data_IF_184920511325
#
_entry.id   IF_184920511325
#
_cell.length_a   1.000
_cell.length_b   1.000
_cell.length_c   1.000
_cell.angle_alpha   90.00
_cell.angle_beta   90.00
_cell.angle_gamma   90.00
#
_symmetry.space_group_name_H-M   'P 1'
#
loop_
_entity.id
_entity.type
_entity.pdbx_description
1 polymer ?
#
# COMPACT_ATOMS: atom_id res chain seq x y z
N UNK A 1 -9.07 -17.39 22.43
CA UNK A 1 -8.35 -15.97 22.25
C UNK A 1 -8.24 -15.10 21.20
N UNK A 2 -8.73 -13.96 20.60
CA UNK A 2 -8.32 -12.91 19.96
C UNK A 2 -7.59 -12.64 19.03
N UNK A 3 -7.11 -13.46 18.00
CA UNK A 3 -5.83 -13.18 17.15
C UNK A 3 -5.70 -11.91 17.11
N UNK A 4 -4.63 -11.07 17.19
CA UNK A 4 -4.96 -9.48 16.42
C UNK A 4 -3.67 -9.17 15.43
N UNK A 5 -2.97 -10.39 15.11
CA UNK A 5 -1.90 -10.67 13.62
C UNK A 5 -1.85 -12.01 13.51
N UNK A 6 -1.97 -12.21 12.39
CA UNK A 6 -1.59 -13.90 11.40
C UNK A 6 -0.34 -13.54 10.90
N UNK A 7 0.03 -13.00 10.89
CA UNK A 7 1.67 -12.65 10.09
C UNK A 7 2.63 -12.25 11.45
N UNK A 8 3.49 -13.10 11.48
CA UNK A 8 4.43 -12.75 12.63
C UNK A 8 5.52 -11.79 12.20
N UNK A 9 5.65 -11.01 12.85
CA UNK A 9 6.47 -9.62 12.56
C UNK A 9 8.26 -9.84 12.03
N UNK A 10 8.62 -9.47 11.09
CA UNK A 10 9.65 -10.39 10.02
C UNK A 10 10.80 -8.84 9.75
N UNK A 11 11.89 -9.23 10.38
CA UNK A 11 13.17 -8.63 9.70
C UNK A 11 13.83 -9.27 9.07
N UNK A 12 14.55 -9.03 8.19
CA UNK A 12 15.91 -9.78 7.47
C UNK A 12 17.28 -10.36 8.67
N UNK A 13 17.67 -11.00 8.64
CA UNK A 13 18.63 -11.09 9.64
C UNK A 13 19.14 -10.12 9.34
N UNK A 14 19.87 -9.87 11.19
CA UNK A 14 20.52 -8.76 11.33
C UNK A 14 19.97 -7.89 10.69
N UNK A 15 18.64 -7.13 10.21
CA UNK A 15 17.88 -6.31 9.71
C UNK A 15 18.88 -5.88 8.00
N UNK A 16 19.35 -6.85 7.46
CA UNK A 16 19.79 -7.05 6.09
C UNK A 16 19.15 -6.18 5.50
N UNK A 17 19.29 -5.27 4.32
CA UNK A 17 18.70 -5.07 3.04
C UNK A 17 18.81 -5.85 1.54
N UNK A 18 17.78 -6.19 1.09
CA UNK A 18 18.02 -6.93 -0.32
C UNK A 18 18.87 -5.51 -1.23
N UNK A 19 19.69 -6.45 -1.49
CA UNK A 19 20.77 -5.28 -2.69
C UNK A 19 20.32 -5.72 -4.43
N UNK A 20 20.57 -4.65 -5.13
CA UNK A 20 20.43 -5.17 -6.33
C UNK A 20 18.95 -4.72 -6.69
N UNK A 21 18.01 -4.14 -6.11
CA UNK A 21 16.94 -3.66 -6.30
C UNK A 21 16.69 -2.50 -6.45
N UNK A 22 17.98 -1.34 -6.12
CA UNK A 22 17.98 0.01 -6.29
C UNK A 22 19.68 -0.04 -6.65
N UNK A 23 19.64 0.71 -7.64
CA UNK A 23 21.46 0.63 -7.92
C UNK A 23 21.72 1.50 -6.39
N UNK A 24 23.60 1.19 -6.15
CA UNK A 24 24.22 1.99 -5.22
C UNK A 24 24.27 3.54 -5.63
N UNK A 25 23.73 4.87 -6.88
CA UNK A 25 23.48 5.49 -6.57
C UNK A 25 22.32 6.22 -5.73
N UNK A 26 21.08 4.85 -6.83
CA UNK A 26 19.38 5.44 -6.28
C UNK A 26 19.31 5.32 -4.71
N UNK A 27 20.28 3.96 -4.14
CA UNK A 27 20.17 3.75 -2.95
C UNK A 27 20.63 5.14 -1.87
N UNK A 28 22.11 5.41 -2.41
CA UNK A 28 22.80 6.74 -1.41
C UNK A 28 21.72 8.32 -1.64
N UNK A 29 20.48 7.90 -2.59
CA UNK A 29 19.57 9.30 -2.66
C UNK A 29 18.56 8.81 -1.88
N UNK A 30 18.72 7.62 -1.92
CA UNK A 30 17.39 7.62 -0.90
C UNK A 30 17.93 7.69 0.18
N UNK A 31 18.75 7.05 0.98
CA UNK A 31 19.13 7.58 2.37
C UNK A 31 19.64 8.68 2.57
N UNK A 32 20.39 9.54 1.22
CA UNK A 32 20.37 10.70 1.77
C UNK A 32 19.16 11.79 2.04
N UNK A 33 17.92 10.97 1.55
CA UNK A 33 16.48 11.85 1.68
C UNK A 33 16.11 11.20 3.10
N UNK A 34 16.04 9.79 3.09
CA UNK A 34 15.57 9.62 4.65
C UNK A 34 16.28 10.18 5.79
N UNK A 35 17.38 9.95 5.47
CA UNK A 35 18.41 10.85 6.84
C UNK A 35 18.15 12.44 7.27
N UNK A 36 17.60 13.06 6.08
CA UNK A 36 16.89 13.84 6.93
C UNK A 36 17.73 15.05 7.22
N UNK A 37 17.50 15.78 8.14
CA UNK A 37 18.31 16.97 8.81
C UNK A 37 18.43 16.31 10.50
N UNK A 38 18.39 17.79 11.56
CA UNK A 38 18.49 17.45 12.96
C UNK A 38 17.16 17.13 12.99
N UNK A 39 15.99 17.29 12.93
CA UNK A 39 14.65 17.23 13.31
C UNK A 39 14.02 16.40 11.75
N UNK A 40 14.04 16.04 10.85
CA UNK A 40 12.98 15.27 10.15
C UNK A 40 14.22 13.82 9.81
N UNK A 41 13.68 12.82 9.41
CA UNK A 41 14.44 11.85 8.88
C UNK A 41 14.76 11.10 9.96
N UNK A 42 15.80 10.03 9.90
CA UNK A 42 16.57 9.22 10.78
C UNK A 42 18.14 8.96 10.77
N UNK A 43 19.16 9.18 11.01
CA UNK A 43 20.47 8.85 10.86
C UNK A 43 20.78 7.17 10.81
N UNK A 44 19.97 6.24 11.17
CA UNK A 44 20.05 4.88 11.18
C UNK A 44 19.78 4.48 9.64
N UNK A 45 19.53 5.26 8.69
CA UNK A 45 19.55 5.29 7.01
C UNK A 45 21.07 5.07 6.50
N UNK A 46 22.00 5.85 7.33
CA UNK A 46 23.30 5.97 7.00
C UNK A 46 23.60 4.28 6.45
N UNK A 47 23.74 3.57 7.54
CA UNK A 47 23.88 2.41 7.50
C UNK A 47 23.65 1.16 6.27
N UNK A 48 22.55 1.82 5.80
CA UNK A 48 21.87 1.04 4.63
C UNK A 48 22.52 1.40 3.37
N UNK A 49 23.36 2.05 3.29
CA UNK A 49 24.62 2.58 2.12
C UNK A 49 26.13 1.66 2.80
N UNK A 50 26.54 1.93 3.81
CA UNK A 50 27.61 1.74 4.15
C UNK A 50 28.24 0.05 4.98
N UNK A 51 26.52 -0.36 5.35
CA UNK A 51 26.84 -1.77 5.95
C UNK A 51 25.45 -2.66 5.16
N UNK A 52 24.63 -2.20 4.40
CA UNK A 52 23.78 -2.56 4.07
C UNK A 52 22.56 -3.09 4.69
N UNK A 53 21.94 -2.24 5.89
CA UNK A 53 21.40 -2.88 7.02
C UNK A 53 20.83 -1.66 7.13
N UNK A 54 19.21 -1.99 7.75
CA UNK A 54 18.26 -0.80 7.92
C UNK A 54 17.88 -1.38 9.66
N UNK A 55 18.22 -1.12 10.53
CA UNK A 55 17.84 -1.32 12.20
C UNK A 55 18.44 -0.28 12.78
N UNK A 56 18.18 0.17 14.41
CA UNK A 56 18.91 0.95 14.91
C UNK A 56 19.47 0.27 16.39
N UNK A 57 20.77 0.51 15.96
CA UNK A 57 21.70 -0.24 16.69
C UNK A 57 21.89 -1.71 16.77
N UNK A 58 21.48 -2.52 17.48
CA UNK A 58 21.05 -3.93 17.34
C UNK A 58 19.85 -4.62 17.24
N UNK A 59 18.56 -3.64 17.07
CA UNK A 59 17.23 -4.05 16.95
C UNK A 59 16.79 -3.41 15.53
N UNK A 60 16.56 -4.59 14.62
CA UNK A 60 15.92 -5.05 13.44
C UNK A 60 14.31 -3.81 13.55
N UNK A 61 14.84 -3.10 12.35
CA UNK A 61 13.23 -2.39 12.23
C UNK A 61 11.78 -3.49 11.87
N UNK A 62 11.39 -4.14 12.64
CA UNK A 62 10.27 -4.93 12.10
C UNK A 62 8.99 -4.74 11.41
N UNK A 63 8.36 -5.37 10.23
CA UNK A 63 7.32 -5.48 9.91
C UNK A 63 6.00 -6.33 9.94
N UNK A 64 5.18 -5.76 9.60
CA UNK A 64 3.66 -7.45 9.14
C UNK A 64 3.43 -7.17 8.13
N UNK A 65 4.55 -7.10 7.09
CA UNK A 65 4.06 -6.97 5.82
C UNK A 65 3.63 -8.49 5.60
N UNK A 66 2.38 -9.26 4.31
CA UNK A 66 2.24 -10.31 3.85
C UNK A 66 3.34 -10.90 3.50
N UNK A 67 3.31 -12.20 3.24
CA UNK A 67 4.35 -13.21 2.15
C UNK A 67 4.75 -12.59 0.58
N UNK A 68 3.27 -12.01 0.42
CA UNK A 68 2.76 -11.39 -1.05
C UNK A 68 3.55 -10.02 -1.46
N UNK A 69 3.64 -9.43 -0.45
CA UNK A 69 4.27 -8.22 -0.09
C UNK A 69 3.29 -7.05 0.16
N UNK A 70 1.91 -7.34 0.51
CA UNK A 70 1.40 -6.66 0.92
C UNK A 70 0.54 -6.69 2.11
N UNK A 71 0.47 -5.48 2.95
CA UNK A 71 -0.06 -5.69 4.40
C UNK A 71 -1.75 -5.42 4.39
N UNK A 72 -2.12 -6.65 4.56
CA UNK A 72 -3.53 -6.88 4.60
C UNK A 72 -4.14 -6.98 6.14
N UNK A 73 -5.25 -5.57 6.20
CA UNK A 73 -5.93 -5.60 7.49
C UNK A 73 -6.86 -5.32 7.53
N UNK A 74 -7.51 -6.20 8.55
CA UNK A 74 -8.87 -6.31 8.77
C UNK A 74 -9.80 -5.32 9.92
N UNK A 75 -10.66 -4.82 9.62
CA UNK A 75 -11.26 -3.38 10.38
C UNK A 75 -12.11 -4.12 11.37
N UNK A 76 -11.53 -4.40 12.90
CA UNK A 76 -12.71 -4.55 14.33
C UNK A 76 -12.93 -3.18 14.46
N UNK A 77 -11.88 -2.07 14.64
CA UNK A 77 -12.34 -0.84 14.88
C UNK A 77 -13.45 -0.12 14.68
N UNK A 78 -14.22 0.38 15.52
CA UNK A 78 -15.45 1.46 15.74
C UNK A 78 -14.86 2.99 14.77
N UNK A 79 -13.46 3.26 15.35
CA UNK A 79 -13.25 4.10 15.27
C UNK A 79 -12.62 4.84 13.55
N UNK A 80 -12.94 3.59 12.84
CA UNK A 80 -12.50 3.52 11.28
C UNK A 80 -14.01 3.01 10.49
N UNK A 81 -14.04 4.21 9.75
CA UNK A 81 -15.68 3.91 9.18
C UNK A 81 -15.45 3.21 8.29
N UNK A 82 -16.01 2.24 7.57
CA UNK A 82 -16.01 1.49 6.32
C UNK A 82 -15.70 2.63 5.04
N UNK A 83 -16.41 3.48 5.28
CA UNK A 83 -16.09 4.46 4.02
C UNK A 83 -14.95 5.26 3.76
N UNK A 84 -14.07 4.82 5.40
CA UNK A 84 -12.62 5.45 5.07
C UNK A 84 -11.15 4.74 4.73
N UNK A 85 -11.82 3.42 4.61
CA UNK A 85 -11.00 2.15 4.51
C UNK A 85 -10.40 2.79 2.96
N UNK A 86 -10.88 2.91 2.15
CA UNK A 86 -9.57 3.02 0.97
C UNK A 86 -9.44 4.17 0.35
N UNK A 87 -9.15 5.34 1.45
CA UNK A 87 -8.04 6.28 1.23
C UNK A 87 -7.63 6.31 2.72
N UNK A 88 -7.16 5.13 3.40
CA UNK A 88 -6.22 4.70 4.51
C UNK A 88 -5.29 3.93 3.42
N UNK A 89 -5.72 2.82 3.04
CA UNK A 89 -5.63 1.84 2.50
C UNK A 89 -4.44 2.73 1.68
N UNK A 90 -5.11 3.23 0.88
CA UNK A 90 -4.53 4.12 -0.50
C UNK A 90 -3.92 5.29 -0.51
N UNK A 91 -3.60 5.69 1.00
CA UNK A 91 -2.33 6.70 1.42
C UNK A 91 -0.85 6.22 1.35
N UNK A 92 -0.58 5.16 2.00
CA UNK A 92 0.63 4.23 1.64
C UNK A 92 1.20 3.53 0.06
N UNK A 93 -0.23 3.14 -0.37
CA UNK A 93 -0.33 3.20 -1.87
C UNK A 93 0.47 4.33 -2.75
N UNK A 94 -0.53 5.36 -2.93
CA UNK A 94 0.00 6.58 -3.11
C UNK A 94 1.33 6.96 -3.25
N UNK A 95 1.94 6.50 -1.54
CA UNK A 95 3.31 6.95 -1.36
C UNK A 95 4.13 5.92 -2.02
N UNK A 96 3.94 4.49 -2.34
CA UNK A 96 4.48 3.51 -2.91
C UNK A 96 4.48 3.61 -4.14
N UNK A 97 3.46 4.04 -4.99
CA UNK A 97 3.16 4.07 -6.35
C UNK A 97 2.84 2.43 -6.79
N UNK A 98 2.42 1.76 -5.77
CA UNK A 98 1.68 0.47 -6.30
C UNK A 98 1.00 -0.03 -5.06
N UNK A 99 0.03 -1.45 -5.07
CA UNK A 99 -0.33 -2.18 -3.69
C UNK A 99 0.47 -2.20 -3.33
N UNK A 100 0.56 -1.93 -1.60
CA UNK A 100 1.22 -2.12 -0.34
C UNK A 100 0.15 -2.21 0.81
N UNK A 101 -0.64 -1.83 0.51
CA UNK A 101 -1.97 -2.41 1.64
C UNK A 101 -2.92 -2.22 1.18
N UNK A 102 -4.14 -3.24 1.63
CA UNK A 102 -5.24 -3.55 1.54
C UNK A 102 -6.82 -3.87 2.55
N UNK A 103 -7.41 -3.70 2.94
CA UNK A 103 -8.55 -4.04 3.57
C UNK A 103 -9.42 -5.30 2.76
N UNK A 104 -9.34 -6.33 3.99
CA UNK A 104 -9.89 -7.52 3.50
C UNK A 104 -11.02 -7.91 4.13
N UNK A 105 -11.91 -8.67 4.51
CA UNK A 105 -13.24 -8.89 4.19
C UNK A 105 -13.33 -9.42 5.34
N UNK A 106 -12.81 -10.49 6.06
CA UNK A 106 -12.19 -11.34 7.26
C UNK A 106 -10.71 -11.56 8.08
N UNK A 107 -10.94 -11.74 9.22
CA UNK A 107 -9.76 -11.85 10.03
C UNK A 107 -8.44 -13.05 9.50
N UNK A 108 -9.30 -14.38 8.67
CA UNK A 108 -8.61 -15.05 8.46
C UNK A 108 -7.35 -14.76 6.84
N UNK A 109 -8.06 -13.81 6.61
CA UNK A 109 -7.37 -13.28 5.49
C UNK A 109 -6.21 -11.89 5.39
N UNK A 110 -6.23 -11.25 6.62
CA UNK A 110 -5.40 -10.31 7.70
C UNK A 110 -4.41 -10.82 8.31
N UNK A 111 -3.32 -10.02 7.72
CA UNK A 111 -1.77 -9.87 8.34
C UNK A 111 -2.01 -9.14 10.09
N UNK A 112 -2.89 -8.25 9.90
CA UNK A 112 -3.04 -7.34 11.09
C UNK A 112 -4.33 -6.82 11.04
N UNK A 113 -4.83 -7.14 12.58
CA UNK A 113 -6.19 -6.33 13.14
C UNK A 113 -6.28 -5.48 13.42
N UNK A 114 -7.12 -4.07 13.27
CA UNK A 114 -7.34 -2.91 13.89
C UNK A 114 -8.58 -2.98 14.61
N UNK A 115 -8.05 -3.02 15.88
CA UNK A 115 -8.91 -3.09 16.81
C UNK A 115 -9.01 -2.09 17.87
N UNK A 116 -9.96 -1.58 18.73
CA UNK A 116 -10.18 -0.55 19.67
C UNK A 116 -9.96 -1.20 20.96
N UNK A 117 -9.13 -0.31 22.29
CA UNK A 117 -8.96 -0.35 23.67
C UNK A 117 -9.24 0.72 24.31
N UNK A 118 -9.99 0.07 25.18
CA UNK A 118 -10.58 1.01 26.03
C UNK A 118 -9.60 1.97 27.12
N UNK A 119 -9.65 2.65 27.80
CA UNK A 119 -8.88 3.78 28.60
C UNK A 119 -7.84 4.64 27.88
N UNK A 120 -7.45 6.00 28.73
CA UNK A 120 -6.81 6.73 28.59
C UNK A 120 -5.61 6.28 28.74
N UNK A 121 -4.37 6.32 27.20
CA UNK A 121 -2.82 5.79 27.49
C UNK A 121 -2.46 6.58 27.53
N UNK A 122 -2.61 8.01 26.93
CA UNK A 122 -1.72 9.19 26.42
C UNK A 122 -1.16 9.31 24.75
N UNK A 123 -1.77 8.46 24.35
CA UNK A 123 -1.44 8.14 22.72
C UNK A 123 -2.50 7.87 21.93
N UNK A 124 -2.96 7.97 20.83
CA UNK A 124 -4.36 8.17 20.03
C UNK A 124 -4.34 6.53 19.24
N UNK A 125 -3.07 6.00 18.91
CA UNK A 125 -2.78 4.55 18.51
C UNK A 125 -1.61 3.98 18.38
N UNK A 126 -1.40 2.92 18.41
CA UNK A 126 0.10 2.30 18.58
C UNK A 126 -0.45 0.95 17.13
N UNK A 127 1.11 1.01 16.68
CA UNK A 127 1.00 -0.71 16.29
C UNK A 127 1.96 -1.22 17.31
N UNK A 128 2.00 -2.71 17.56
CA UNK A 128 2.73 -3.86 18.23
C UNK A 128 3.27 -4.72 17.30
N UNK A 129 4.67 -5.13 17.50
CA UNK A 129 5.07 -6.44 17.03
C UNK A 129 5.08 -7.55 17.74
N UNK A 130 4.46 -7.42 19.01
CA UNK A 130 4.58 -8.22 19.82
C UNK A 130 2.76 -9.45 19.63
N UNK A 131 1.95 -9.03 18.44
CA UNK A 131 1.24 -9.21 17.74
C UNK A 131 -0.55 -9.31 18.57
N UNK A 132 -0.41 -8.01 19.18
CA UNK A 132 -1.32 -7.33 19.61
C UNK A 132 -2.22 -6.29 18.53
N UNK A 133 -1.52 -6.40 17.29
CA UNK A 133 -2.04 -5.73 16.39
C UNK A 133 -2.09 -3.99 15.96
N UNK A 134 -2.91 -3.58 15.28
CA UNK A 134 -2.99 -1.88 15.39
C UNK A 134 -4.50 -1.88 16.27
N UNK A 135 -3.52 -0.88 17.35
CA UNK A 135 -4.62 -0.32 18.28
C UNK A 135 -4.92 1.01 18.12
N UNK A 136 -6.44 1.36 18.48
CA UNK A 136 -6.80 2.85 18.29
C UNK A 136 -7.31 3.18 19.67
N UNK A 137 -6.78 3.92 20.66
CA UNK A 137 -7.12 4.34 22.13
C UNK A 137 -8.74 5.32 22.05
N UNK A 138 -9.45 5.15 21.63
CA UNK A 138 -10.60 6.57 21.81
C UNK A 138 -10.72 7.33 23.17
N UNK A 139 -10.86 6.55 23.99
CA UNK A 139 -10.35 7.33 25.52
C UNK A 139 -9.45 8.61 25.52
N UNK A 140 -8.55 8.13 24.34
CA UNK A 140 -7.24 8.93 25.17
C UNK A 140 -7.72 10.71 23.63
N UNK A 141 -8.67 10.71 23.36
CA UNK A 141 -8.90 11.49 22.63
C UNK A 141 -9.79 12.76 23.33
N UNK A 142 -8.69 13.80 23.51
CA UNK A 142 -9.26 14.86 24.26
C UNK A 142 -8.79 16.24 23.60
N UNK A 143 -9.43 16.45 21.65
CA UNK A 143 -8.91 17.13 21.14
C UNK A 143 -10.03 18.22 20.93
N UNK A 144 -10.75 19.54 21.91
CA UNK A 144 -11.89 20.28 21.80
C UNK A 144 -12.40 21.01 20.33
N UNK A 145 -10.61 21.69 20.17
CA UNK A 145 -11.21 22.71 19.01
C UNK A 145 -11.04 22.45 17.52
N UNK A 146 -11.09 21.24 17.07
CA UNK A 146 -11.08 21.11 15.94
C UNK A 146 -12.65 20.65 15.53
N UNK A 147 -13.12 21.10 13.99
CA UNK A 147 -14.27 20.86 13.26
C UNK A 147 -14.46 19.57 13.10
N UNK A 148 -15.56 18.81 13.02
CA UNK A 148 -15.62 16.88 12.77
C UNK A 148 -14.67 16.89 11.92
N UNK A 149 -14.67 17.23 10.30
CA UNK A 149 -13.80 17.05 9.43
C UNK A 149 -12.33 17.25 10.09
N UNK A 150 -11.79 17.88 10.78
CA UNK A 150 -10.61 17.25 11.45
C UNK A 150 -10.46 16.49 12.30
N UNK A 151 -11.03 16.47 13.26
CA UNK A 151 -11.18 15.42 13.75
C UNK A 151 -10.84 13.96 13.27
N UNK A 152 -11.99 13.75 12.12
CA UNK A 152 -11.79 12.77 11.22
C UNK A 152 -10.71 12.48 10.81
N UNK A 153 -9.75 13.92 10.13
CA UNK A 153 -8.58 13.94 9.49
C UNK A 153 -7.68 13.30 10.55
N UNK A 154 -7.19 13.92 11.96
CA UNK A 154 -6.77 13.53 12.83
C UNK A 154 -6.17 11.62 13.01
N UNK A 155 -7.72 11.38 13.54
CA UNK A 155 -8.11 9.70 13.52
C UNK A 155 -7.78 8.85 12.71
N UNK A 156 -7.82 9.40 11.58
CA UNK A 156 -7.07 8.92 10.29
C UNK A 156 -5.49 8.79 10.33
N UNK A 157 -5.31 10.28 10.36
CA UNK A 157 -3.53 10.26 10.44
C UNK A 157 -2.86 9.62 11.66
N UNK A 158 -3.41 9.39 12.98
CA UNK A 158 -2.76 8.36 14.16
C UNK A 158 -3.25 6.77 13.16
N UNK A 159 -3.88 6.50 12.81
CA UNK A 159 -3.88 5.28 11.93
C UNK A 159 -2.75 4.83 10.87
N UNK A 160 -2.69 5.75 9.81
CA UNK A 160 -2.12 6.36 8.39
C UNK A 160 -0.85 5.94 8.91
N UNK A 161 -0.40 6.45 10.08
CA UNK A 161 1.07 6.62 11.30
C UNK A 161 1.29 5.25 11.37
N UNK A 162 0.33 4.60 11.99
CA UNK A 162 0.65 3.42 12.67
C UNK A 162 0.75 2.29 11.47
N UNK A 163 0.00 2.13 10.49
CA UNK A 163 -0.03 1.11 9.51
C UNK A 163 1.98 1.58 8.74
N UNK A 164 1.95 2.98 8.74
CA UNK A 164 3.87 2.99 8.72
C UNK A 164 4.70 2.12 9.41
N UNK A 165 4.46 2.02 10.52
CA UNK A 165 4.92 1.29 11.64
C UNK A 165 4.79 -0.28 11.04
N UNK A 166 4.01 -0.39 11.05
CA UNK A 166 3.50 -1.61 10.34
C UNK A 166 3.72 -2.01 9.00
N UNK A 167 4.56 -1.62 8.27
CA UNK A 167 5.18 -1.63 7.54
C UNK A 167 6.76 -1.44 7.29
N UNK A 168 7.28 -0.82 8.77
CA UNK A 168 8.42 -1.80 9.23
C UNK A 168 9.36 0.27 9.12
N UNK A 169 8.57 1.48 9.16
CA UNK A 169 8.84 2.29 9.17
C UNK A 169 9.39 2.87 11.06
N UNK A 170 10.44 3.74 10.93
CA UNK A 170 10.62 4.29 12.38
C UNK A 170 9.94 6.01 12.36
N UNK A 171 9.86 5.96 13.41
CA UNK A 171 9.55 7.66 13.67
C UNK A 171 11.06 8.73 12.77
N UNK A 172 10.51 9.74 12.41
CA UNK A 172 11.29 10.11 11.26
C UNK A 172 11.00 11.85 11.88
N UNK A 173 11.83 11.91 13.31
CA UNK A 173 11.92 13.68 14.18
C UNK A 173 13.32 13.98 13.73
N UNK A 174 14.39 13.43 13.05
CA UNK A 174 15.35 13.28 13.26
C UNK A 174 16.35 12.39 14.32
N UNK A 175 17.45 12.37 14.15
CA UNK A 175 18.24 11.67 15.26
C UNK A 175 18.39 10.02 14.98
N UNK A 176 18.82 9.65 16.43
CA UNK A 176 18.70 7.96 15.90
C UNK A 176 17.87 6.90 16.09
N UNK A 177 17.09 7.98 16.86
CA UNK A 177 15.76 7.12 17.26
C UNK A 177 14.37 7.38 16.59
N UNK A 178 14.46 8.97 15.92
CA UNK A 178 13.56 9.24 15.30
C UNK A 178 12.86 10.67 15.96
N UNK A 179 13.15 10.97 17.37
CA UNK A 179 12.87 11.68 18.41
C UNK A 179 13.02 13.04 18.91
N UNK A 180 14.29 13.32 18.09
CA UNK A 180 14.98 14.96 18.14
C UNK A 180 14.05 16.15 18.05
N UNK A 181 12.90 16.03 17.00
CA UNK A 181 11.99 16.83 16.79
C UNK A 181 11.31 16.99 17.84
N UNK A 182 10.59 15.53 18.38
CA UNK A 182 9.59 15.72 19.74
C UNK A 182 10.06 16.29 21.15
N UNK A 183 11.42 16.25 21.37
CA UNK A 183 11.98 16.26 22.51
C UNK A 183 12.44 17.45 22.33
N UNK A 184 12.56 18.54 21.05
CA UNK A 184 12.94 19.92 21.30
C UNK A 184 11.48 20.38 20.61
N UNK A 185 10.07 20.08 20.93
CA UNK A 185 9.03 21.04 20.15
C UNK A 185 8.59 21.13 19.13
N UNK A 186 9.53 20.73 18.09
CA UNK A 186 9.33 21.02 16.61
C UNK A 186 8.39 20.31 16.10
N UNK A 187 7.43 20.39 15.40
CA UNK A 187 6.52 20.23 14.87
C UNK A 187 6.31 20.58 13.47
N UNK A 188 6.64 19.10 12.29
CA UNK A 188 6.81 18.71 11.23
C UNK A 188 5.17 18.67 10.42
N UNK A 189 5.58 18.94 9.31
CA UNK A 189 4.09 17.80 8.11
C UNK A 189 4.39 16.83 7.88
N UNK A 190 5.52 16.51 7.86
CA UNK A 190 5.70 14.54 7.62
C UNK A 190 4.69 13.84 8.63
N UNK A 191 4.49 13.01 8.05
CA UNK A 191 3.43 11.88 8.48
C UNK A 191 4.75 10.99 9.99
N UNK A 192 5.56 10.62 9.99
CA UNK A 192 6.18 9.72 10.30
C UNK A 192 7.09 10.59 11.28
N UNK A 193 6.87 11.66 11.44
CA UNK A 193 7.45 12.56 12.12
C UNK A 193 6.48 13.44 13.01
N UNK A 194 7.06 13.74 14.35
CA UNK A 194 6.38 14.52 15.52
C UNK A 194 5.22 15.70 14.71
N UNK A 195 4.01 15.39 15.22
CA UNK A 195 3.20 16.56 15.02
C UNK A 195 2.08 17.13 15.76
N UNK A 196 1.72 18.30 15.44
CA UNK A 196 0.74 19.06 16.15
C UNK A 196 -0.22 19.20 15.90
N UNK A 197 -1.29 19.27 16.55
CA UNK A 197 -2.48 19.27 15.94
C UNK A 197 -3.24 20.86 16.10
N UNK A 198 -2.29 21.57 16.58
CA UNK A 198 -3.23 23.14 16.77
C UNK A 198 -2.16 24.30 15.50
N UNK A 199 -0.76 23.08 15.00
CA UNK A 199 -0.19 23.85 14.15
C UNK A 199 -0.76 23.08 12.52
N UNK A 200 -1.32 21.93 12.57
CA UNK A 200 -1.56 21.41 11.01
C UNK A 200 -2.97 20.95 11.04
N UNK A 201 -3.72 21.93 11.28
CA UNK A 201 -5.34 21.05 11.62
C UNK A 201 -6.39 20.46 10.52
N UNK A 202 -5.47 20.38 9.51
CA UNK A 202 -5.69 19.44 8.34
C UNK A 202 -5.16 18.47 8.39
N UNK A 203 -4.39 17.85 9.17
CA UNK A 203 -3.65 16.59 9.55
C UNK A 203 -2.09 16.67 8.50
N UNK A 204 -1.27 16.13 9.23
CA UNK A 204 0.18 16.18 8.45
C UNK A 204 0.07 15.97 6.96
N UNK A 205 1.24 15.57 6.15
CA UNK A 205 1.34 15.22 4.57
C UNK A 205 2.10 14.55 4.64
N UNK A 206 2.04 12.81 3.70
CA UNK A 206 3.52 12.22 3.33
C UNK A 206 4.39 13.51 2.55
N UNK A 207 5.58 13.15 2.54
CA UNK A 207 6.52 14.28 1.97
C UNK A 207 7.69 12.88 0.85
N UNK A 208 8.63 13.54 0.16
CA UNK A 208 10.00 12.20 0.44
C UNK A 208 10.45 11.78 1.25
N UNK A 209 10.34 12.23 2.59
CA UNK A 209 11.19 11.79 3.48
C UNK A 209 10.73 10.04 4.21
N UNK A 210 9.22 10.62 3.97
CA UNK A 210 8.74 9.60 4.55
C UNK A 210 8.40 7.86 2.81
N UNK A 211 8.61 8.60 2.22
CA UNK A 211 8.74 7.89 1.10
C UNK A 211 9.67 7.41 0.57
N UNK A 212 11.09 8.04 0.87
CA UNK A 212 12.13 7.32 0.71
C UNK A 212 12.61 6.09 2.08
N UNK A 213 12.12 6.44 3.26
CA UNK A 213 12.04 5.56 4.36
C UNK A 213 11.11 4.65 3.72
N UNK A 214 9.97 4.29 3.23
CA UNK A 214 9.33 3.35 2.96
C UNK A 214 10.03 2.67 1.81
N UNK A 215 11.00 3.19 0.91
CA UNK A 215 11.28 2.55 -0.71
C UNK A 215 12.83 1.92 0.45
N UNK A 216 13.27 1.92 1.34
CA UNK A 216 14.33 1.08 2.06
C UNK A 216 13.85 0.43 3.05
N UNK A 217 12.11 0.48 3.93
CA UNK A 217 11.83 -0.45 4.77
C UNK A 217 11.47 -1.80 3.99
N UNK A 218 11.08 -1.58 2.27
CA UNK A 218 10.35 -2.46 1.48
C UNK A 218 11.68 -3.55 0.84
N UNK A 219 12.95 -2.69 1.42
CA UNK A 219 13.82 -4.13 0.51
C UNK A 219 14.18 -4.88 2.04
N UNK A 220 14.06 -4.65 3.23
CA UNK A 220 14.14 -5.89 4.25
C UNK A 220 12.72 -6.72 4.38
N UNK A 221 11.61 -6.47 3.85
CA UNK A 221 10.35 -7.31 3.63
C UNK A 221 10.64 -8.47 3.22
N UNK A 222 9.78 -9.62 3.65
CA UNK A 222 9.82 -10.83 3.67
C UNK A 222 9.73 -11.42 1.47
N UNK A 223 9.01 -10.46 0.65
CA UNK A 223 9.31 -9.77 -0.47
C UNK A 223 9.73 -8.75 -0.94
N UNK A 224 11.02 -8.61 -1.01
CA UNK A 224 11.66 -7.40 -1.26
C UNK A 224 11.14 -6.93 -2.53
N UNK A 225 10.78 -5.42 -2.76
CA UNK A 225 10.63 -5.04 -4.37
C UNK A 225 11.00 -3.10 -4.37
N UNK A 226 11.42 -2.88 -5.59
CA UNK A 226 11.10 -1.41 -5.79
C UNK A 226 10.11 -0.87 -5.70
N UNK A 227 9.93 0.01 -4.65
CA UNK A 227 8.82 0.91 -4.83
C UNK A 227 8.63 2.60 -4.62
N UNK A 228 7.81 3.75 -4.70
CA UNK A 228 8.13 4.76 -4.38
C UNK A 228 9.02 5.65 -5.85
N UNK A 229 9.24 5.20 -6.34
CA UNK A 229 10.15 5.32 -7.49
C UNK A 229 9.95 6.71 -8.28
N UNK A 230 8.93 7.41 -8.06
CA UNK A 230 9.03 8.82 -8.02
C UNK A 230 9.28 9.42 -7.38
N UNK A 231 10.50 9.10 -6.44
CA UNK A 231 11.43 9.93 -5.61
C UNK A 231 12.30 10.35 -6.30
N UNK A 232 13.25 9.61 -7.31
CA UNK A 232 13.88 9.57 -8.15
C UNK A 232 14.14 10.82 -9.36
N UNK A 233 12.76 11.65 -9.47
CA UNK A 233 12.06 12.29 -10.45
C UNK A 233 13.16 14.22 -9.49
N UNK A 234 12.87 14.62 -11.04
CA UNK A 234 13.50 16.09 -10.84
C UNK A 234 12.53 16.53 -9.72
N UNK A 235 11.03 16.88 -10.34
CA UNK A 235 10.33 17.25 -9.08
C UNK A 235 9.58 16.60 -8.11
N UNK A 236 10.26 15.65 -7.30
CA UNK A 236 10.33 14.93 -6.16
C UNK A 236 9.32 15.81 -4.98
N UNK A 237 10.40 17.13 -4.58
CA UNK A 237 10.26 17.78 -3.42
C UNK A 237 8.99 18.20 -3.60
N UNK A 238 8.58 18.31 -5.03
CA UNK A 238 6.86 18.78 -4.88
C UNK A 238 6.02 18.33 -4.86
N UNK A 239 6.06 16.88 -4.48
CA UNK A 239 4.95 15.79 -4.66
C UNK A 239 4.96 15.56 -3.11
N UNK A 240 3.56 14.98 -2.71
CA UNK A 240 2.63 15.08 -1.56
C UNK A 240 1.35 13.91 -1.63
N UNK A 241 1.20 13.52 -0.50
CA UNK A 241 0.10 12.25 -0.35
C UNK A 241 -0.54 13.37 1.08
N UNK A 242 -1.93 13.71 1.04
CA UNK A 242 -2.42 14.00 2.45
C UNK A 242 -3.99 13.28 2.25
N UNK A 243 -4.33 12.69 3.85
CA UNK A 243 -5.31 12.17 4.10
C UNK A 243 -6.62 13.89 4.43
N UNK A 244 -7.43 13.96 3.51
CA UNK A 244 -8.75 14.85 3.93
C UNK A 244 -10.07 14.20 3.59
N UNK A 245 -10.67 14.00 4.81
CA UNK A 245 -11.86 13.25 4.78
C UNK A 245 -12.47 12.76 4.27
N UNK A 246 -11.80 11.28 4.34
CA UNK A 246 -12.22 10.13 3.52
C UNK A 246 -11.72 10.00 2.23
N UNK A 247 -10.91 11.27 1.97
CA UNK A 247 -10.72 11.31 0.39
C UNK A 247 -8.58 11.25 1.10
N UNK A 248 -8.15 10.85 -0.51
CA UNK A 248 -6.98 11.26 -0.94
C UNK A 248 -6.31 12.91 -1.32
N UNK A 249 -5.84 14.25 -1.06
CA UNK A 249 -5.29 14.93 -1.71
C UNK A 249 -4.06 13.99 -2.17
N UNK A 250 -3.46 14.53 -3.34
CA UNK A 250 -2.20 14.18 -4.13
C UNK A 250 -1.92 14.76 -5.59
N UNK A 251 -0.42 15.28 -5.62
CA UNK A 251 -0.01 15.05 -6.96
C UNK A 251 0.72 14.10 -7.49
N UNK A 252 0.98 13.18 -6.64
CA UNK A 252 1.98 12.19 -7.04
C UNK A 252 1.13 11.70 -8.91
N UNK A 253 2.22 11.17 -9.63
CA UNK A 253 1.48 10.52 -11.17
C UNK A 253 0.35 9.31 -10.22
N UNK A 254 -0.46 9.33 -10.55
CA UNK A 254 -1.37 8.21 -9.92
C UNK A 254 -0.62 6.96 -10.67
N UNK A 255 -0.29 6.10 -9.84
CA UNK A 255 0.23 4.65 -10.51
C UNK A 255 -0.06 3.91 -8.79
N UNK A 256 -2.19 4.25 -8.07
CA UNK A 256 -2.33 3.35 -7.45
C UNK A 256 -3.17 2.81 -8.65
N UNK A 257 -3.40 2.12 -8.99
CA UNK A 257 -3.99 0.56 -9.53
C UNK A 257 -4.86 -0.35 -8.27
N UNK A 258 -5.47 0.13 -7.59
CA UNK A 258 -6.63 -1.10 -7.23
C UNK A 258 -7.28 -1.12 -8.49
N UNK A 259 -7.37 -2.60 -8.21
CA UNK A 259 -7.51 -3.24 -9.16
C UNK A 259 -6.49 -3.23 -10.21
N UNK A 260 -6.11 -4.30 -10.89
CA UNK A 260 -5.11 -4.57 -12.44
C UNK A 260 -6.33 -3.89 -13.36
N UNK A 261 -5.55 -2.88 -13.94
CA UNK A 261 -6.55 -2.05 -15.26
C UNK A 261 -5.60 -2.05 -16.25
N UNK A 262 -5.83 -3.03 -17.34
CA UNK A 262 -5.51 -3.05 -18.52
C UNK A 262 -5.52 -2.00 -19.35
N UNK A 263 -4.30 -1.10 -19.59
CA UNK A 263 -4.59 -0.11 -20.59
C UNK A 263 -4.71 -0.86 -22.20
N UNK A 264 -6.02 -0.88 -22.92
CA UNK A 264 -6.29 -0.71 -24.17
C UNK A 264 -5.84 0.40 -24.61
N UNK A 265 -5.69 -0.07 -26.04
CA UNK A 265 -4.81 0.60 -26.49
C UNK A 265 -5.90 1.15 -27.84
N UNK A 266 -7.07 2.00 -28.33
CA UNK A 266 -8.14 2.33 -29.15
C UNK A 266 -7.77 2.08 -30.25
N UNK A 267 -6.42 2.06 -30.97
CA UNK A 267 -6.19 1.70 -32.23
C UNK A 267 -5.83 0.12 -31.96
N UNK A 268 -5.91 -0.44 -31.06
CA UNK A 268 -5.38 -1.85 -31.01
C UNK A 268 -6.86 -2.70 -31.38
N UNK A 269 -6.57 -3.41 -32.35
CA UNK A 269 -7.45 -3.73 -33.13
C UNK A 269 -8.51 -5.38 -32.52
N UNK A 270 -9.54 -4.79 -31.97
CA UNK A 270 -10.52 -6.08 -31.78
C UNK A 270 -10.64 -7.17 -32.49
N UNK A 271 -10.08 -8.16 -32.66
CA UNK A 271 -10.21 -9.50 -33.25
C UNK A 271 -11.65 -10.21 -33.02
N UNK A 272 -13.06 -10.29 -33.09
CA UNK A 272 -13.79 -11.47 -32.89
C UNK A 272 -12.82 -12.59 -33.01
N UNK A 273 -12.84 -13.46 -32.03
CA UNK A 273 -12.71 -14.58 -32.14
C UNK A 273 -13.83 -15.54 -31.77
N UNK A 274 -14.82 -15.85 -32.33
CA UNK A 274 -15.62 -17.21 -31.67
C UNK A 274 -14.70 -18.23 -31.89
N UNK A 275 -14.28 -18.90 -30.76
CA UNK A 275 -13.90 -20.33 -30.33
C UNK A 275 -13.95 -20.45 -28.96
N UNK A 276 -13.15 -22.35 -28.79
CA UNK A 276 -13.91 -22.98 -27.46
C UNK A 276 -12.39 -22.89 -26.64
N UNK A 277 -12.27 -22.72 -25.73
CA UNK A 277 -10.78 -23.03 -25.25
C UNK A 277 -10.81 -23.16 -24.16
N UNK A 278 -9.79 -24.04 -23.21
CA UNK A 278 -10.18 -24.65 -22.15
C UNK A 278 -9.28 -23.43 -21.22
N UNK A 279 -9.67 -23.53 -19.81
CA UNK A 279 -9.15 -22.81 -18.82
C UNK A 279 -8.17 -23.52 -18.15
N UNK A 280 -7.16 -23.30 -18.63
CA UNK A 280 -5.83 -24.18 -18.06
C UNK A 280 -5.24 -23.91 -16.42
N UNK A 281 -5.48 -22.34 -16.13
CA UNK A 281 -4.55 -22.30 -14.91
C UNK A 281 -5.56 -21.35 -13.85
N UNK A 282 -5.29 -21.22 -12.70
CA UNK A 282 -5.72 -19.84 -11.87
C UNK A 282 -5.43 -18.63 -12.02
N UNK A 283 -6.52 -17.96 -12.75
CA UNK A 283 -6.34 -16.44 -12.94
C UNK A 283 -7.71 -15.75 -12.24
N UNK A 284 -7.07 -14.01 -12.21
CA UNK A 284 -8.20 -13.31 -11.60
C UNK A 284 -9.35 -13.36 -12.90
N UNK A 285 -10.39 -12.78 -12.78
CA UNK A 285 -11.48 -12.35 -13.61
C UNK A 285 -12.04 -11.31 -13.60
N UNK A 286 -12.47 -10.41 -14.85
CA UNK A 286 -13.05 -8.89 -14.72
C UNK A 286 -13.96 -8.68 -16.09
N UNK A 287 -14.92 -7.68 -15.15
CA UNK A 287 -15.99 -7.41 -15.79
C UNK A 287 -15.76 -5.86 -16.87
N UNK A 288 -16.25 -5.90 -18.15
CA UNK A 288 -15.63 -5.20 -18.87
C UNK A 288 -17.27 -4.34 -19.53
N UNK A 289 -17.17 -3.18 -19.36
CA UNK A 289 -18.02 -2.45 -20.02
C UNK A 289 -17.71 -2.01 -21.38
N UNK A 290 -18.31 -1.81 -22.80
CA UNK A 290 -17.65 -1.63 -24.20
C UNK A 290 -17.50 -0.20 -23.84
N UNK A 291 -17.86 0.73 -22.90
CA UNK A 291 -17.14 1.83 -22.62
C UNK A 291 -16.30 2.36 -22.02
N UNK A 292 -15.25 1.93 -21.22
CA UNK A 292 -14.34 1.38 -20.78
C UNK A 292 -13.17 1.18 -21.54
N UNK A 293 -13.54 1.09 -22.91
CA UNK A 293 -12.35 0.99 -23.99
C UNK A 293 -12.66 1.78 -24.68
N UNK A 294 -11.98 2.87 -23.99
CA UNK A 294 -12.46 4.84 -25.03
C UNK A 294 -10.58 4.84 -25.90
N UNK A 295 -9.97 4.61 -24.64
CA UNK A 295 -8.68 5.18 -24.77
C UNK A 295 -7.99 6.70 -24.54
N UNK A 296 -9.41 7.05 -23.82
CA UNK A 296 -9.47 8.34 -23.39
C UNK A 296 -9.50 8.62 -21.98
N UNK A 297 -10.12 7.48 -21.41
CA UNK A 297 -10.46 7.76 -19.80
C UNK A 297 -9.32 6.26 -19.15
N UNK A 298 -8.85 6.57 -17.79
CA UNK A 298 -8.70 5.90 -16.89
C UNK A 298 -9.71 4.91 -15.96
N UNK A 299 -10.42 3.90 -16.97
CA UNK A 299 -11.04 3.22 -16.19
C UNK A 299 -10.50 1.67 -15.83
N UNK A 300 -9.81 1.59 -14.70
CA UNK A 300 -9.69 -0.04 -14.07
C UNK A 300 -10.99 -1.15 -14.49
N UNK A 301 -11.13 -2.01 -14.65
CA UNK A 301 -11.84 -3.20 -14.71
C UNK A 301 -12.34 -3.50 -13.31
N UNK A 302 -13.07 -3.77 -12.52
CA UNK A 302 -12.73 -4.44 -11.49
C UNK A 302 -12.76 -5.55 -11.48
N UNK A 303 -11.86 -6.43 -10.67
CA UNK A 303 -11.60 -7.39 -10.47
C UNK A 303 -13.36 -8.35 -9.80
N UNK A 304 -13.84 -9.63 -10.56
CA UNK A 304 -14.93 -9.72 -9.93
C UNK A 304 -14.75 -11.23 -9.47
N UNK A 305 -13.40 -12.00 -9.84
CA UNK A 305 -13.20 -13.43 -9.08
C UNK A 305 -12.07 -13.86 -9.67
N UNK A 306 -11.92 -15.29 -9.57
CA UNK A 306 -10.65 -15.62 -10.21
C UNK A 306 -11.52 -17.43 -11.02
N UNK A 307 -10.15 -18.20 -11.43
CA UNK A 307 -11.12 -18.96 -12.32
C UNK A 307 -10.99 -19.77 -11.18
N UNK A 308 -10.21 -20.05 -10.59
CA UNK A 308 -10.57 -20.89 -9.42
C UNK A 308 -11.33 -20.78 -7.91
N UNK A 309 -11.87 -19.94 -7.90
CA UNK A 309 -12.72 -19.41 -7.06
C UNK A 309 -13.83 -20.63 -6.74
N UNK A 310 -13.71 -21.18 -5.18
CA UNK A 310 -14.92 -22.53 -4.56
C UNK A 310 -16.26 -22.67 -5.33
N UNK A 311 -16.31 -21.62 -5.10
CA UNK A 311 -18.02 -21.30 -5.56
C UNK A 311 -18.12 -20.71 -7.14
N UNK A 312 -17.11 -20.77 -7.90
CA UNK A 312 -17.43 -20.55 -9.40
C UNK A 312 -15.72 -21.06 -9.99
N UNK A 313 -15.67 -22.32 -9.92
CA UNK A 313 -14.64 -22.83 -9.59
C UNK A 313 -14.40 -23.55 -11.73
N UNK A 314 -13.65 -22.49 -12.46
CA UNK A 314 -13.64 -22.40 -14.21
C UNK A 314 -12.72 -23.04 -14.52
N UNK A 315 -11.58 -23.35 -13.85
CA UNK A 315 -10.32 -24.43 -14.18
C UNK A 315 -10.54 -25.59 -15.03
N UNK A 316 -10.43 -25.79 -15.89
CA UNK A 316 -10.52 -26.58 -16.62
C UNK A 316 -11.53 -26.98 -17.62
N UNK A 317 -12.57 -26.23 -17.57
CA UNK A 317 -14.34 -25.43 -18.33
C UNK A 317 -13.62 -25.28 -19.43
N UNK A 318 -14.38 -25.31 -20.68
CA UNK A 318 -14.08 -25.01 -22.47
C UNK A 318 -15.18 -23.76 -21.80
N UNK A 319 -14.06 -22.55 -22.38
CA UNK A 319 -15.20 -21.32 -22.24
C UNK A 319 -15.37 -20.71 -23.83
N UNK A 320 -16.22 -19.91 -24.28
CA UNK A 320 -16.34 -19.68 -25.75
C UNK A 320 -15.63 -18.11 -25.63
N UNK A 321 -14.80 -17.81 -26.13
CA UNK A 321 -14.23 -16.58 -26.26
C UNK A 321 -14.61 -16.21 -27.72
N UNK A 322 -15.22 -15.20 -27.11
CA UNK A 322 -15.69 -13.56 -27.87
C UNK A 322 -15.14 -12.83 -28.39
N UNK A 323 -13.89 -12.44 -27.69
CA UNK A 323 -13.11 -11.47 -27.89
C UNK A 323 -11.55 -11.46 -27.62
N UNK A 324 -10.66 -11.09 -28.26
CA UNK A 324 -9.44 -10.82 -27.87
C UNK A 324 -8.92 -9.28 -28.16
N UNK A 325 -8.01 -8.77 -27.12
CA UNK A 325 -7.74 -7.58 -27.03
C UNK A 325 -5.74 -7.31 -26.88
N UNK A 326 -5.24 -6.86 -27.32
CA UNK A 326 -3.92 -6.37 -27.30
C UNK A 326 -4.01 -5.64 -25.80
N UNK A 327 -2.68 -5.77 -25.46
CA UNK A 327 -2.46 -4.91 -24.13
C UNK A 327 -1.72 -3.86 -24.94
N UNK A 328 -1.46 -3.22 -23.60
CA UNK A 328 -0.49 -2.19 -23.98
C UNK A 328 1.37 -2.63 -23.54
N UNK A 329 0.92 -3.92 -22.96
CA UNK A 329 2.01 -4.43 -22.35
C UNK A 329 2.59 -5.97 -23.59
N UNK A 330 3.24 -5.46 -24.02
CA UNK A 330 4.06 -6.33 -25.17
C UNK A 330 3.96 -8.27 -25.10
N UNK A 331 3.56 -8.50 -26.14
CA UNK A 331 3.23 -10.34 -26.32
C UNK A 331 2.20 -10.31 -24.98
N UNK A 332 1.39 -9.91 -24.53
CA UNK A 332 0.19 -10.22 -23.57
C UNK A 332 -1.25 -9.68 -24.81
N UNK A 333 -2.29 -10.52 -24.04
CA UNK A 333 -3.25 -10.54 -24.44
C UNK A 333 -4.87 -10.62 -23.35
N UNK A 334 -5.29 -10.43 -23.78
CA UNK A 334 -6.73 -10.53 -23.14
C UNK A 334 -7.73 -10.82 -23.34
N UNK A 335 -8.54 -11.88 -23.30
CA UNK A 335 -9.51 -12.33 -23.89
C UNK A 335 -11.40 -12.13 -22.95
N UNK A 336 -12.16 -11.79 -23.98
CA UNK A 336 -13.43 -12.12 -23.41
C UNK A 336 -14.11 -13.50 -23.75
N UNK A 337 -14.46 -14.09 -22.61
CA UNK A 337 -15.23 -15.02 -22.72
C UNK A 337 -17.00 -14.87 -22.11
N UNK A 338 -17.89 -15.69 -22.29
CA UNK A 338 -18.93 -16.40 -22.15
C UNK A 338 -18.66 -17.24 -20.88
N UNK A 339 -19.42 -17.47 -19.65
CA UNK A 339 -19.39 -19.27 -19.22
C UNK A 339 -21.23 -18.64 -18.90
N UNK A 340 -21.50 -19.58 -19.03
CA UNK A 340 -23.04 -19.33 -18.92
C UNK A 340 -23.58 -18.26 -19.24
N UNK A 341 -24.87 -17.16 -18.87
CA UNK A 341 -25.30 -16.19 -19.46
C UNK A 341 -24.42 -14.93 -18.84
N UNK A 342 -22.97 -15.26 -17.91
CA UNK A 342 -22.38 -14.41 -18.07
C UNK A 342 -21.27 -13.97 -18.94
N UNK A 343 -20.44 -13.14 -18.95
CA UNK A 343 -19.16 -12.57 -19.87
C UNK A 343 -18.26 -12.07 -18.77
N UNK A 344 -17.01 -12.28 -18.92
CA UNK A 344 -15.80 -12.22 -18.02
C UNK A 344 -14.73 -11.89 -19.25
N UNK A 345 -13.79 -11.25 -18.56
CA UNK A 345 -12.29 -11.20 -19.10
C UNK A 345 -11.19 -11.52 -18.25
N UNK A 346 -10.50 -12.32 -18.91
CA UNK A 346 -9.09 -12.67 -18.14
C UNK A 346 -7.85 -12.88 -19.33
N UNK A 347 -6.95 -13.05 -18.72
CA UNK A 347 -5.53 -12.97 -19.63
C UNK A 347 -5.12 -14.00 -20.51
N UNK A 348 -5.36 -14.04 -21.49
CA UNK A 348 -5.27 -15.31 -22.85
C UNK A 348 -4.02 -16.38 -22.12
N UNK A 349 -3.18 -15.74 -20.95
CA UNK A 349 -2.04 -16.77 -20.93
C UNK A 349 -3.10 -17.90 -19.70
N UNK A 350 -4.22 -17.59 -19.31
CA UNK A 350 -4.83 -18.45 -19.00
C UNK A 350 -5.32 -19.87 -19.29
N UNK A 351 -5.44 -19.74 -20.58
CA UNK A 351 -6.12 -20.88 -21.47
C UNK A 351 -4.90 -21.44 -21.70
N UNK A 352 -5.28 -22.84 -22.46
CA UNK A 352 -4.41 -24.14 -22.80
C UNK A 352 -3.87 -22.98 -24.41
N UNK A 353 -2.74 -23.96 -24.34
CA UNK A 353 -1.70 -23.33 -25.39
C UNK A 353 -2.33 -23.94 -26.55
N UNK A 354 -2.46 -22.77 -27.31
CA UNK A 354 -3.10 -23.27 -28.92
C UNK A 354 -1.85 -24.01 -29.48
N UNK A 355 -2.57 -25.43 -29.94
CA UNK A 355 -1.63 -26.60 -30.84
C UNK A 355 -1.73 -25.92 -32.06
#
# INVERSE_FOLDING_TARGET
MTLYANTTSYANENGAITTGIYTEAELKQLTKIAHGDQYTGNSNFDRVVTEHVYKNGNTNYMNVVGADGVLKLYNDSKYLPKAAQAAVSGFWNHVAGVEIVRFVDTVEESDEVIHDVAGDTGVLAAQSYNGDGLIFYPDSWHIDKLTAEQQENWHMTALIHEIGHGLGLSHLGGGVDGANAGNAGRFGSELMGPWDVTDHPEGPTSTMVDAAALAVAALTWRKPRKIAAWILQTDASKKYVRYNNRQLVSNLPVTVLPAWGVKFDQAMIRTPVVTYRKIDKNYNLYRFDDKQIDGVTLYTAPQVGYTGQPDRYLIAKTVQILEVYPTNMSGQRVVRFKYNDEEFTMYEAALDRKV
#
